data_IF_748756217960
#
_entry.id   IF_748756217960
#
_cell.length_a   1.000
_cell.length_b   1.000
_cell.length_c   1.000
_cell.angle_alpha   90.00
_cell.angle_beta   90.00
_cell.angle_gamma   90.00
#
_symmetry.space_group_name_H-M   'P 1'
#
loop_
_entity.id
_entity.type
_entity.pdbx_description
1 polymer ?
#
# COMPACT_ATOMS: atom_id res chain seq x y z
N UNK A 1 13.49 -16.07 32.77
CA UNK A 1 14.04 -14.56 33.06
C UNK A 1 13.62 -13.52 31.77
N UNK A 2 14.87 -13.67 30.87
CA UNK A 2 14.72 -13.10 29.43
C UNK A 2 13.63 -13.36 28.04
N UNK A 3 13.08 -15.13 28.49
CA UNK A 3 12.26 -15.62 27.58
C UNK A 3 10.88 -15.57 28.22
N UNK A 4 10.65 -15.03 29.56
CA UNK A 4 9.37 -15.00 30.02
C UNK A 4 8.78 -13.06 29.73
N UNK A 5 9.56 -12.59 29.84
CA UNK A 5 9.52 -11.30 29.60
C UNK A 5 9.33 -11.07 27.83
N UNK A 6 9.72 -12.04 27.22
CA UNK A 6 9.50 -11.84 25.42
C UNK A 6 7.98 -12.34 25.13
N UNK A 7 7.53 -13.75 26.21
CA UNK A 7 6.16 -14.63 26.15
C UNK A 7 5.24 -13.38 26.78
N UNK A 8 5.47 -12.61 27.63
CA UNK A 8 4.35 -11.14 28.11
C UNK A 8 4.11 -10.70 27.28
N UNK A 9 5.57 -9.80 26.46
CA UNK A 9 5.17 -8.70 25.49
C UNK A 9 4.81 -8.92 24.03
N UNK A 10 4.77 -10.41 23.67
CA UNK A 10 4.80 -11.14 22.41
C UNK A 10 3.08 -12.08 22.60
N UNK A 11 2.45 -11.54 23.78
CA UNK A 11 1.76 -12.81 24.21
C UNK A 11 0.26 -12.64 22.98
N UNK A 12 -0.31 -11.77 22.79
CA UNK A 12 -1.20 -11.26 21.85
C UNK A 12 -0.80 -11.55 20.79
N UNK A 13 0.39 -12.36 20.03
CA UNK A 13 1.21 -12.47 18.76
C UNK A 13 1.65 -13.92 18.71
N UNK A 14 1.40 -14.32 19.85
CA UNK A 14 1.69 -15.67 20.01
C UNK A 14 0.38 -16.55 20.53
N UNK A 15 -0.75 -15.78 20.99
CA UNK A 15 -1.98 -16.17 21.26
C UNK A 15 -2.73 -16.20 19.76
N UNK A 16 -2.27 -15.66 18.62
CA UNK A 16 -3.07 -14.90 17.60
C UNK A 16 -4.20 -14.47 17.56
N UNK A 17 -4.27 -13.31 18.42
CA UNK A 17 -5.32 -12.66 19.14
C UNK A 17 -4.97 -11.45 17.58
N UNK A 18 -4.02 -10.82 17.40
CA UNK A 18 -3.79 -9.91 16.49
C UNK A 18 -4.18 -10.66 14.70
N UNK A 19 -5.24 -9.98 14.39
CA UNK A 19 -5.62 -10.66 12.91
C UNK A 19 -4.98 -9.84 12.06
N UNK A 20 -4.56 -8.99 11.87
CA UNK A 20 -3.02 -8.06 10.66
C UNK A 20 -2.25 -9.05 10.98
N UNK A 21 -1.13 -9.54 12.21
CA UNK A 21 -0.59 -10.15 12.22
C UNK A 21 -0.16 -11.55 11.43
N UNK A 22 -1.11 -11.97 12.03
CA UNK A 22 -1.69 -13.41 11.19
C UNK A 22 -2.10 -13.47 10.06
N UNK A 23 -2.45 -12.22 9.13
CA UNK A 23 -2.77 -12.52 7.75
C UNK A 23 -1.68 -12.34 7.29
N UNK A 24 -0.58 -10.99 7.84
CA UNK A 24 1.12 -10.55 7.24
C UNK A 24 1.42 -11.74 7.86
N UNK A 25 1.87 -12.53 8.37
CA UNK A 25 2.65 -13.84 8.03
C UNK A 25 2.32 -14.80 7.56
N UNK A 26 0.75 -15.07 6.76
CA UNK A 26 0.65 -16.18 5.62
C UNK A 26 1.05 -15.70 4.86
N UNK A 27 0.74 -14.30 4.08
CA UNK A 27 1.18 -14.14 3.40
C UNK A 27 3.13 -14.04 2.68
N UNK A 28 3.35 -14.15 3.53
CA UNK A 28 4.73 -14.21 3.32
C UNK A 28 5.14 -16.01 3.46
N UNK A 29 6.08 -16.23 1.81
CA UNK A 29 5.96 -17.46 1.10
C UNK A 29 7.00 -18.17 1.99
N UNK A 30 7.86 -17.67 2.94
CA UNK A 30 8.60 -18.64 3.64
C UNK A 30 7.61 -19.54 4.78
N UNK A 31 6.52 -18.70 5.22
CA UNK A 31 6.38 -19.10 6.59
C UNK A 31 4.89 -19.58 6.41
N UNK A 32 3.85 -19.28 5.58
CA UNK A 32 2.55 -19.99 5.28
C UNK A 32 1.59 -20.25 6.15
N UNK A 33 1.85 -21.68 6.44
CA UNK A 33 1.33 -22.11 7.69
C UNK A 33 1.94 -22.88 8.33
N UNK A 34 3.55 -22.88 8.30
CA UNK A 34 4.20 -23.66 8.71
C UNK A 34 4.44 -23.17 10.41
N UNK A 35 4.51 -22.22 10.82
CA UNK A 35 4.08 -21.71 11.93
C UNK A 35 3.12 -21.85 12.59
N UNK A 36 2.36 -22.42 12.07
CA UNK A 36 0.71 -22.73 12.85
C UNK A 36 0.83 -23.83 13.39
N UNK A 37 0.91 -24.82 13.20
CA UNK A 37 1.57 -26.14 13.93
C UNK A 37 2.62 -26.27 15.03
N UNK A 38 3.25 -24.92 15.04
CA UNK A 38 4.22 -24.67 16.51
C UNK A 38 3.10 -23.86 17.71
N UNK A 39 2.22 -23.22 17.31
CA UNK A 39 1.39 -22.43 18.02
C UNK A 39 0.27 -23.70 18.72
N UNK A 40 0.59 -23.93 20.25
CA UNK A 40 -0.18 -24.82 21.71
C UNK A 40 -1.99 -24.41 21.48
N UNK A 41 -2.08 -23.11 21.52
CA UNK A 41 -3.64 -22.80 21.22
C UNK A 41 -4.17 -21.58 20.57
N UNK A 42 -4.08 -22.41 19.34
CA UNK A 42 -4.82 -21.07 18.19
C UNK A 42 -6.14 -20.63 18.77
N UNK A 43 -6.22 -19.51 18.49
CA UNK A 43 -7.60 -18.65 19.10
C UNK A 43 -8.23 -19.18 17.68
N UNK A 44 -7.84 -19.07 16.01
CA UNK A 44 -8.77 -18.89 15.20
C UNK A 44 -7.87 -20.48 14.40
N UNK A 45 -9.11 -21.18 13.60
CA UNK A 45 -8.87 -22.25 13.22
C UNK A 45 -8.20 -21.73 11.26
N UNK A 46 -7.42 -22.72 10.36
CA UNK A 46 -6.96 -22.37 9.54
C UNK A 46 -8.04 -21.56 8.60
N UNK A 47 -9.49 -22.46 8.38
CA UNK A 47 -10.06 -21.72 7.46
C UNK A 47 -11.23 -20.58 8.23
N UNK A 48 -10.94 -19.77 9.54
CA UNK A 48 -11.15 -18.78 9.72
C UNK A 48 -10.02 -17.62 9.26
N UNK A 49 -8.60 -18.14 9.02
CA UNK A 49 -7.39 -17.35 8.84
C UNK A 49 -7.43 -17.29 7.01
N UNK A 50 -8.06 -17.87 6.29
CA UNK A 50 -8.31 -18.00 5.02
C UNK A 50 -9.59 -16.80 4.80
N UNK A 51 -10.19 -17.09 5.81
CA UNK A 51 -11.85 -16.33 5.30
C UNK A 51 -11.46 -14.95 5.87
N UNK A 52 -10.89 -14.45 6.46
CA UNK A 52 -9.67 -13.28 7.10
C UNK A 52 -8.89 -12.65 6.27
N UNK A 53 -8.52 -13.34 4.83
CA UNK A 53 -7.59 -12.85 4.17
C UNK A 53 -8.59 -13.09 2.73
N UNK A 54 -9.68 -13.93 2.82
CA UNK A 54 -10.43 -13.25 1.89
C UNK A 54 -11.52 -11.85 1.95
N UNK A 55 -11.72 -11.64 3.12
CA UNK A 55 -12.95 -10.17 3.74
C UNK A 55 -11.87 -9.14 3.85
N UNK A 56 -9.85 -8.77 3.67
CA UNK A 56 -9.55 -8.21 3.90
C UNK A 56 -9.22 -7.30 2.35
N UNK A 57 -9.31 -8.64 1.39
CA UNK A 57 -8.87 -8.15 0.06
C UNK A 57 -10.29 -7.59 -0.50
N UNK A 58 -11.29 -7.94 0.02
CA UNK A 58 -12.98 -7.41 -0.59
C UNK A 58 -12.91 -5.92 0.33
N UNK A 59 -12.09 -5.52 1.26
CA UNK A 59 -11.58 -4.52 2.00
C UNK A 59 -11.27 -3.44 0.90
N UNK A 60 -10.12 -4.51 0.59
CA UNK A 60 -9.11 -3.16 -0.54
C UNK A 60 -9.78 -3.10 -1.72
N UNK A 61 -10.35 -4.04 -2.49
CA UNK A 61 -11.28 -3.41 -4.20
C UNK A 61 -12.37 -2.50 -3.67
N UNK A 62 -13.08 -2.34 -2.53
CA UNK A 62 -14.18 -1.14 -2.48
C UNK A 62 -12.97 0.10 -1.85
N UNK A 63 -12.21 0.40 -1.07
CA UNK A 63 -11.41 1.43 -0.82
C UNK A 63 -10.03 1.19 -2.44
N UNK A 64 -10.80 1.46 -3.34
CA UNK A 64 -9.99 2.02 -5.09
C UNK A 64 -8.93 2.98 -4.50
N UNK A 65 -7.87 2.69 -3.66
CA UNK A 65 -6.76 3.98 -3.44
C UNK A 65 -5.68 3.33 -4.16
N UNK A 66 -5.41 3.84 -5.47
CA UNK A 66 -4.83 3.35 -6.48
C UNK A 66 -3.22 3.63 -6.07
N UNK A 67 -2.61 2.87 -5.05
CA UNK A 67 -0.82 2.82 -4.90
C UNK A 67 -0.41 1.54 -5.89
N UNK A 68 0.28 2.40 -6.74
CA UNK A 68 1.48 1.32 -7.42
C UNK A 68 1.33 0.40 -8.14
N UNK A 69 -0.10 0.74 -8.98
CA UNK A 69 0.12 0.26 -10.38
C UNK A 69 1.41 1.19 -11.07
N UNK A 70 2.54 1.59 -11.52
CA UNK A 70 3.41 1.23 -12.99
C UNK A 70 4.81 0.74 -12.58
N UNK A 71 5.03 -0.31 -13.53
CA UNK A 71 6.20 -0.51 -14.09
C UNK A 71 5.41 -0.09 -15.86
N UNK A 72 6.15 0.81 -16.34
CA UNK A 72 5.58 1.34 -18.16
C UNK A 72 4.26 2.06 -17.97
N UNK A 73 4.32 2.99 -17.67
CA UNK A 73 4.37 4.56 -18.78
C UNK A 73 4.78 6.12 -18.18
N UNK A 74 5.77 6.35 -19.13
CA UNK A 74 6.64 7.78 -19.01
C UNK A 74 5.99 8.68 -19.55
N UNK A 75 4.80 8.79 -19.48
CA UNK A 75 4.12 9.90 -20.62
C UNK A 75 2.75 10.73 -19.92
N UNK A 76 2.55 11.25 -18.29
CA UNK A 76 1.66 11.82 -17.87
C UNK A 76 2.15 12.31 -15.99
N UNK A 77 3.37 12.74 -16.04
CA UNK A 77 4.32 13.45 -15.03
C UNK A 77 4.23 15.09 -15.04
N UNK A 78 3.84 15.38 -16.18
CA UNK A 78 4.05 16.94 -16.80
C UNK A 78 2.89 17.92 -16.26
N UNK A 79 1.52 17.59 -15.36
CA UNK A 79 0.78 18.09 -15.38
C UNK A 79 0.45 18.75 -13.68
N UNK A 80 1.38 17.85 -13.21
CA UNK A 80 1.33 18.59 -11.83
C UNK A 80 2.49 19.51 -11.49
N UNK A 81 3.60 20.16 -12.27
CA UNK A 81 4.69 21.38 -12.38
C UNK A 81 4.24 22.11 -13.32
N UNK A 82 3.03 22.45 -13.49
CA UNK A 82 2.34 23.96 -14.54
C UNK A 82 2.58 25.51 -13.69
N UNK A 83 3.72 25.77 -13.58
CA UNK A 83 3.76 27.17 -13.12
C UNK A 83 3.86 28.39 -13.83
N UNK A 84 2.79 28.24 -14.76
CA UNK A 84 2.76 29.24 -16.17
C UNK A 84 1.56 30.66 -15.41
N UNK A 85 2.20 31.17 -14.90
CA UNK A 85 1.44 32.61 -14.20
C UNK A 85 1.43 33.51 -15.29
N UNK A 86 0.69 34.21 -15.68
CA UNK A 86 0.08 35.28 -16.79
C UNK A 86 -0.80 34.71 -17.70
N UNK A 87 -1.57 35.88 -17.40
CA UNK A 87 -2.58 36.88 -18.56
C UNK A 87 -3.61 36.44 -20.30
N UNK A 88 -4.53 36.51 -19.47
CA UNK A 88 -5.48 37.25 -20.65
C UNK A 88 -6.13 36.47 -21.92
N UNK A 89 -7.72 36.40 -21.56
CA UNK A 89 -8.47 36.16 -22.85
C UNK A 89 -10.11 36.94 -23.26
N UNK A 90 -9.71 37.59 -23.76
CA UNK A 90 -11.44 38.69 -24.42
C UNK A 90 -12.19 37.90 -24.45
N UNK A 91 -13.74 37.21 -25.20
CA UNK A 91 -14.78 37.60 -25.06
C UNK A 91 -15.11 36.78 -26.58
N UNK A 92 -16.40 36.53 -26.98
CA UNK A 92 -17.18 35.40 -27.46
C UNK A 92 -17.71 35.46 -29.09
N UNK A 93 -18.35 34.37 -29.57
CA UNK A 93 -19.63 34.29 -29.37
C UNK A 93 -20.29 32.84 -29.94
N UNK A 94 -21.46 32.17 -29.18
CA UNK A 94 -22.98 32.14 -29.67
C UNK A 94 -22.53 30.96 -30.70
N UNK A 95 -23.65 29.72 -30.99
CA UNK A 95 -24.64 29.18 -31.25
C UNK A 95 -25.60 28.16 -30.75
N UNK A 96 -26.77 28.72 -30.60
CA UNK A 96 -28.17 27.49 -29.99
C UNK A 96 -28.15 26.45 -30.57
N UNK A 97 -29.06 25.64 -29.83
CA UNK A 97 -29.76 24.64 -30.37
C UNK A 97 -30.38 23.66 -28.94
N UNK A 98 -31.85 24.61 -28.80
CA UNK A 98 -32.73 23.93 -27.94
C UNK A 98 -32.99 22.48 -28.33
N UNK A 99 -32.90 21.38 -28.08
CA UNK A 99 -34.15 20.07 -28.09
C UNK A 99 -34.03 19.01 -26.72
N UNK A 100 -35.34 19.30 -26.16
CA UNK A 100 -35.92 18.43 -25.24
C UNK A 100 -35.55 16.66 -25.76
N UNK A 101 -35.43 15.85 -24.98
CA UNK A 101 -36.42 14.75 -24.81
C UNK A 101 -35.29 13.17 -24.76
N UNK A 102 -35.12 12.57 -23.52
CA UNK A 102 -35.56 11.27 -23.40
C UNK A 102 -33.78 10.35 -23.71
N UNK A 103 -32.94 10.05 -23.21
CA UNK A 103 -32.29 8.94 -23.15
C UNK A 103 -31.95 8.24 -21.35
N UNK A 104 -32.49 7.76 -21.30
CA UNK A 104 -32.70 5.74 -20.08
C UNK A 104 -31.40 6.13 -19.68
N UNK A 105 -31.34 5.55 -18.10
CA UNK A 105 -30.70 5.17 -17.26
C UNK A 105 -29.81 3.89 -18.28
N UNK A 106 -28.75 4.25 -17.72
CA UNK A 106 -27.08 3.65 -17.90
C UNK A 106 -27.00 2.91 -16.82
N UNK A 107 -28.31 2.00 -15.89
CA UNK A 107 -27.87 0.75 -15.81
C UNK A 107 -26.36 0.78 -15.37
N UNK A 108 -25.90 1.06 -14.36
CA UNK A 108 -25.02 0.75 -12.64
C UNK A 108 -24.90 -0.69 -13.05
N UNK A 109 -23.78 -1.25 -13.53
CA UNK A 109 -23.53 -2.86 -14.23
C UNK A 109 -23.37 -2.96 -12.27
N UNK A 110 -23.79 -3.22 -11.50
CA UNK A 110 -23.25 -4.40 -10.36
C UNK A 110 -23.11 -5.44 -10.70
N UNK A 111 -21.68 -5.31 -10.94
CA UNK A 111 -20.53 -7.05 -11.07
C UNK A 111 -21.33 -7.46 -9.99
N UNK A 112 -21.53 -8.77 -9.87
CA UNK A 112 -22.09 -9.87 -8.48
C UNK A 112 -21.09 -9.89 -7.78
N UNK A 113 -21.03 -9.77 -6.67
CA UNK A 113 -20.73 -9.71 -5.47
C UNK A 113 -19.64 -11.45 -5.25
N UNK A 114 -20.27 -12.16 -6.02
CA UNK A 114 -19.69 -13.33 -5.62
C UNK A 114 -19.05 -13.79 -6.22
N UNK A 115 -18.27 -12.85 -8.28
CA UNK A 115 -17.35 -14.17 -8.61
C UNK A 115 -16.00 -13.51 -8.28
N UNK A 116 -16.04 -12.20 -8.05
CA UNK A 116 -14.62 -11.95 -6.81
C UNK A 116 -14.32 -12.63 -5.73
N UNK A 117 -14.99 -13.15 -4.76
CA UNK A 117 -14.58 -13.73 -4.11
C UNK A 117 -13.71 -15.05 -4.27
N UNK A 118 -14.80 -16.08 -5.04
CA UNK A 118 -13.82 -17.17 -6.16
C UNK A 118 -13.00 -17.22 -6.21
N UNK A 119 -12.45 -15.95 -7.28
CA UNK A 119 -11.11 -15.92 -7.63
C UNK A 119 -10.21 -15.19 -6.38
N UNK A 120 -10.11 -15.17 -5.39
CA UNK A 120 -9.56 -14.34 -4.81
C UNK A 120 -9.21 -15.84 -3.66
N UNK A 121 -10.43 -16.47 -3.39
CA UNK A 121 -10.14 -18.05 -3.11
C UNK A 121 -9.27 -18.82 -3.88
N UNK A 122 -9.36 -18.55 -4.89
CA UNK A 122 -8.65 -19.44 -5.93
C UNK A 122 -6.73 -19.31 -5.82
N UNK A 123 -7.01 -17.82 -6.07
CA UNK A 123 -5.83 -17.39 -5.68
C UNK A 123 -5.04 -17.80 -4.33
N UNK A 124 -5.31 -17.52 -3.66
CA UNK A 124 -5.43 -18.43 -1.92
C UNK A 124 -4.52 -19.73 -2.45
N UNK A 125 -5.53 -20.60 -2.49
CA UNK A 125 -5.14 -22.14 -2.47
C UNK A 125 -4.04 -22.17 -3.65
N UNK A 126 -3.94 -22.04 -4.06
CA UNK A 126 -2.68 -21.93 -5.30
C UNK A 126 -1.46 -21.31 -4.71
N UNK A 127 -1.29 -20.44 -4.07
CA UNK A 127 -0.79 -19.87 -3.58
C UNK A 127 0.16 -20.69 -2.50
N UNK A 128 -0.82 -21.22 -1.24
CA UNK A 128 -0.83 -21.89 -0.42
C UNK A 128 -0.10 -23.65 -0.39
N UNK A 129 -0.46 -24.15 -2.27
CA UNK A 129 -0.13 -25.15 -2.35
C UNK A 129 1.12 -25.23 -3.23
N UNK A 130 1.47 -23.91 -3.74
CA UNK A 130 3.09 -23.40 -4.33
C UNK A 130 4.32 -24.03 -2.93
N UNK A 131 4.87 -24.81 -3.53
CA UNK A 131 6.54 -25.20 -2.42
C UNK A 131 7.73 -23.92 -2.90
N UNK A 132 7.42 -23.10 -3.43
CA UNK A 132 8.25 -22.51 -4.04
C UNK A 132 8.54 -21.57 -2.49
N UNK A 133 9.79 -20.96 -1.95
CA UNK A 133 9.82 -20.00 -0.54
C UNK A 133 10.02 -18.80 -0.77
N UNK A 134 10.29 -18.20 -2.30
CA UNK A 134 11.10 -17.26 -3.23
C UNK A 134 9.96 -15.37 -2.79
N UNK A 135 10.17 -14.63 -2.24
CA UNK A 135 9.31 -13.09 -2.65
C UNK A 135 8.71 -13.18 -3.82
N UNK A 136 9.32 -13.24 -5.27
CA UNK A 136 9.04 -13.25 -5.57
C UNK A 136 7.66 -13.51 -6.45
N UNK A 137 7.48 -14.74 -5.94
CA UNK A 137 6.01 -15.24 -6.01
C UNK A 137 4.82 -14.68 -6.06
N UNK A 138 5.06 -13.84 -4.78
CA UNK A 138 4.03 -13.26 -5.08
C UNK A 138 3.45 -12.09 -6.17
N UNK A 139 4.28 -12.08 -6.88
CA UNK A 139 4.01 -10.88 -8.65
C UNK A 139 3.24 -11.83 -8.81
N UNK A 140 3.08 -13.40 -9.22
CA UNK A 140 2.12 -14.35 -10.06
C UNK A 140 0.67 -13.57 -9.62
N UNK A 141 0.20 -13.50 -8.15
CA UNK A 141 -0.97 -13.06 -7.43
C UNK A 141 -1.41 -11.61 -7.37
N UNK A 142 -1.64 -11.06 -8.47
CA UNK A 142 -1.66 -9.70 -7.75
C UNK A 142 -3.01 -9.44 -6.97
N UNK A 143 -4.13 -10.05 -6.28
CA UNK A 143 -4.57 -9.62 -5.47
C UNK A 143 -3.98 -9.69 -3.83
N UNK A 144 -2.91 -10.99 -3.73
CA UNK A 144 -2.37 -11.34 -2.70
C UNK A 144 -1.35 -10.33 -2.30
N UNK A 145 -0.43 -9.81 -3.93
CA UNK A 145 0.21 -8.72 -3.72
C UNK A 145 -0.33 -7.62 -2.98
N UNK A 146 -1.20 -7.16 -2.93
CA UNK A 146 -2.03 -5.61 -2.64
C UNK A 146 -1.95 -6.33 -1.12
N UNK A 147 -2.18 -6.86 -0.92
CA UNK A 147 -2.87 -7.34 0.48
C UNK A 147 -1.55 -7.56 1.37
N UNK A 148 -0.54 -7.86 0.85
CA UNK A 148 0.79 -8.16 1.35
C UNK A 148 1.68 -6.98 1.21
N UNK A 149 1.73 -6.13 0.51
CA UNK A 149 1.77 -4.99 0.66
C UNK A 149 1.44 -4.17 1.88
N UNK A 150 0.06 -3.81 2.04
CA UNK A 150 -0.69 -3.30 3.41
C UNK A 150 -0.56 -3.94 4.54
N UNK A 151 -0.29 -5.30 4.44
CA UNK A 151 -0.24 -5.85 6.16
C UNK A 151 1.25 -6.18 6.31
N UNK A 152 2.11 -6.07 5.33
CA UNK A 152 3.76 -6.17 5.91
C UNK A 152 4.55 -5.07 5.22
N UNK A 153 3.70 -3.98 4.49
CA UNK A 153 4.99 -2.79 4.63
C UNK A 153 4.39 -1.85 5.63
N UNK A 154 4.74 -1.65 6.77
CA UNK A 154 4.68 -0.65 7.45
C UNK A 154 5.09 0.86 7.09
N UNK A 155 4.24 1.26 7.21
CA UNK A 155 4.74 2.97 6.90
C UNK A 155 5.99 2.99 7.78
N UNK A 156 7.20 3.78 7.16
CA UNK A 156 8.63 3.62 7.62
C UNK A 156 8.50 4.30 9.13
N UNK A 157 8.99 3.51 10.01
CA UNK A 157 9.02 4.14 11.37
C UNK A 157 9.37 5.48 11.54
N UNK A 158 9.02 6.46 12.76
CA UNK A 158 9.86 7.90 12.75
C UNK A 158 11.14 7.87 12.64
N UNK A 159 12.39 6.86 12.32
CA UNK A 159 13.29 6.53 12.24
C UNK A 159 13.82 7.36 10.54
N UNK A 160 12.71 7.32 9.34
CA UNK A 160 13.57 8.13 8.10
C UNK A 160 12.78 8.97 8.04
N UNK A 161 12.33 9.39 9.42
CA UNK A 161 11.64 11.03 9.64
C UNK A 161 12.71 11.39 10.07
N UNK A 162 12.98 11.15 11.12
CA UNK A 162 13.87 11.48 12.19
C UNK A 162 15.53 11.55 11.77
N UNK A 163 15.83 11.01 10.16
CA UNK A 163 16.56 10.84 9.59
C UNK A 163 17.07 12.42 8.77
N UNK A 164 15.78 12.37 8.25
CA UNK A 164 15.44 13.87 7.44
C UNK A 164 15.78 14.71 8.59
N UNK A 165 15.08 14.92 9.72
CA UNK A 165 15.03 15.70 10.44
C UNK A 165 16.65 16.39 11.05
N UNK A 166 17.54 15.01 10.67
CA UNK A 166 19.35 15.34 11.07
C UNK A 166 19.50 15.42 10.12
N UNK A 167 19.02 15.67 8.65
CA UNK A 167 20.08 16.25 7.67
C UNK A 167 19.42 17.86 7.74
N UNK A 168 18.30 18.08 7.94
CA UNK A 168 17.69 19.35 8.27
C UNK A 168 18.63 20.23 9.12
N UNK A 169 18.68 19.46 10.63
CA UNK A 169 19.69 20.24 11.64
C UNK A 169 21.06 20.65 10.92
N UNK A 170 21.52 19.90 9.58
CA UNK A 170 22.77 20.12 8.73
C UNK A 170 23.07 21.10 8.12
N UNK A 171 21.62 21.41 7.22
CA UNK A 171 21.36 22.12 6.70
C UNK A 171 21.00 23.69 6.71
N UNK A 172 19.97 23.83 8.24
CA UNK A 172 19.74 24.83 8.99
C UNK A 172 21.06 25.03 9.85
N UNK A 173 22.32 25.52 9.53
CA UNK A 173 23.52 25.72 10.06
C UNK A 173 23.63 27.08 10.11
N UNK A 174 24.28 27.42 10.99
CA UNK A 174 24.31 28.97 11.12
C UNK A 174 25.42 29.82 10.30
N UNK A 175 26.09 29.24 9.39
CA UNK A 175 26.62 29.66 8.25
C UNK A 175 26.11 29.52 6.98
N UNK A 176 24.52 28.99 6.69
CA UNK A 176 24.03 28.93 5.62
C UNK A 176 22.86 29.92 5.97
N UNK A 177 23.11 31.06 6.47
CA UNK A 177 21.67 31.13 6.85
C UNK A 177 20.80 32.74 6.01
N UNK A 178 21.39 32.19 4.47
CA UNK A 178 20.73 33.12 3.29
C UNK A 178 19.38 31.55 2.42
N UNK A 179 19.06 30.88 3.20
CA UNK A 179 18.38 29.62 2.13
C UNK A 179 16.94 30.22 2.87
N UNK A 180 15.74 30.58 1.11
CA UNK A 180 14.64 30.05 1.67
C UNK A 180 13.90 28.91 2.12
N UNK A 181 12.70 29.13 2.55
CA UNK A 181 12.23 27.80 3.52
C UNK A 181 11.99 26.53 1.91
N UNK A 182 12.06 27.09 1.03
CA UNK A 182 11.70 26.55 -0.55
C UNK A 182 12.58 25.66 -0.75
N UNK A 183 13.96 26.55 -0.93
CA UNK A 183 15.15 25.71 -0.85
C UNK A 183 16.23 24.96 0.19
N UNK A 184 15.39 24.89 1.39
CA UNK A 184 15.68 24.15 2.15
C UNK A 184 15.62 23.24 2.28
N UNK A 185 14.39 23.09 1.75
CA UNK A 185 13.11 21.89 2.15
C UNK A 185 13.81 20.64 0.57
N UNK A 186 14.01 21.51 -0.67
CA UNK A 186 15.08 20.82 -1.48
C UNK A 186 16.12 20.06 -1.39
N UNK A 187 16.77 20.88 -0.67
CA UNK A 187 18.51 20.28 -0.11
C UNK A 187 17.98 19.23 0.73
N UNK A 188 17.30 19.66 1.88
CA UNK A 188 17.19 18.18 2.81
C UNK A 188 16.75 17.15 2.00
N UNK A 189 16.16 17.22 0.98
CA UNK A 189 15.38 16.11 0.24
C UNK A 189 16.36 15.62 -0.59
N UNK A 190 17.12 16.66 -1.69
CA UNK A 190 17.84 16.33 -2.75
C UNK A 190 18.99 15.16 -1.33
N UNK A 191 19.11 15.69 -0.29
CA UNK A 191 20.54 15.22 0.69
C UNK A 191 20.24 13.67 1.04
N UNK A 192 18.62 13.78 1.53
CA UNK A 192 17.88 12.19 1.60
C UNK A 192 17.94 10.91 0.40
N UNK A 193 17.72 11.81 -0.27
CA UNK A 193 17.67 10.86 -1.70
C UNK A 193 19.10 10.56 -2.52
N UNK A 194 19.98 11.46 -1.90
CA UNK A 194 21.35 10.64 -2.33
C UNK A 194 21.96 9.08 -2.40
N UNK A 195 21.80 8.86 -3.34
CA UNK A 195 22.32 7.03 -3.74
C UNK A 195 23.53 7.24 -2.98
N UNK A 196 23.91 6.51 -1.96
CA UNK A 196 24.93 6.12 -1.50
C UNK A 196 25.68 4.98 -2.35
N UNK A 197 26.75 5.66 -3.33
CA UNK A 197 27.49 4.82 -4.37
C UNK A 197 28.78 4.33 -3.10
N UNK A 198 28.19 2.77 -2.79
CA UNK A 198 29.39 2.06 -1.73
C UNK A 198 29.88 0.64 -3.08
#
# INVERSE_FOLDING_TARGET
MCLDNLRRRFADILSLNCKEVVIAAVLIPQFKFRWYNIVKYPTYTKEDIKKFIIDAARDLDDSNYDFLSDESDTTNLDQFFDFSDDKVKVQPPILNNDSEMARNSSQSSSVPKSKTSSKIELELLRYLEDKRNNIHIINEYPTLKKIFIKFNTCLPSSGAVERLFSFAGIIDAPRRNGLTDENFEILVLCKANQKKYF
#
